data_IF_630768018902
#
_entry.id   IF_630768018902
#
_cell.length_a   1.000
_cell.length_b   1.000
_cell.length_c   1.000
_cell.angle_alpha   90.00
_cell.angle_beta   90.00
_cell.angle_gamma   90.00
#
_symmetry.space_group_name_H-M   'P 1'
#
loop_
_entity.id
_entity.type
_entity.pdbx_description
1 polymer ?
#
# COMPACT_ATOMS: atom_id res chain seq x y z
N UNK A 1 -28.10 2.39 73.40
CA UNK A 1 -27.51 0.86 72.81
C UNK A 1 -27.94 1.65 71.28
N UNK A 2 -29.53 2.09 70.98
CA UNK A 2 -29.81 2.49 69.64
C UNK A 2 -28.65 3.78 68.41
N UNK A 3 -27.56 4.80 69.47
CA UNK A 3 -27.20 5.57 69.01
C UNK A 3 -25.41 5.10 68.54
N UNK A 4 -25.27 3.78 69.30
CA UNK A 4 -24.27 2.77 68.88
C UNK A 4 -23.97 2.57 67.70
N UNK A 5 -24.92 1.44 67.17
CA UNK A 5 -25.47 0.93 66.63
C UNK A 5 -25.70 1.90 64.93
N UNK A 6 -26.35 2.88 64.70
CA UNK A 6 -25.89 3.81 63.63
C UNK A 6 -24.71 4.15 63.42
N UNK A 7 -23.71 4.49 64.45
CA UNK A 7 -22.33 4.83 63.84
C UNK A 7 -21.69 4.11 63.77
N UNK A 8 -21.79 2.86 63.73
CA UNK A 8 -21.47 1.31 63.29
C UNK A 8 -21.79 0.69 61.81
N UNK A 9 -23.10 1.24 61.72
CA UNK A 9 -23.52 1.09 60.23
C UNK A 9 -22.87 2.01 59.34
N UNK A 10 -22.93 3.80 59.44
CA UNK A 10 -22.00 4.32 59.12
C UNK A 10 -20.33 4.51 58.78
N UNK A 11 -20.10 3.69 60.11
CA UNK A 11 -18.53 3.35 59.78
C UNK A 11 -17.89 2.10 59.04
N UNK A 12 -19.21 1.36 58.85
CA UNK A 12 -19.15 0.00 57.52
C UNK A 12 -19.67 0.36 56.18
N UNK A 13 -20.57 1.54 55.92
CA UNK A 13 -20.63 2.19 54.44
C UNK A 13 -19.44 2.58 54.08
N UNK A 14 -19.16 3.55 54.67
CA UNK A 14 -18.02 4.35 54.60
C UNK A 14 -16.24 3.59 53.88
N UNK A 15 -16.58 2.67 55.19
CA UNK A 15 -15.20 1.68 54.62
C UNK A 15 -15.70 0.64 53.50
N UNK A 16 -16.81 0.53 53.01
CA UNK A 16 -17.46 -0.41 51.85
C UNK A 16 -16.95 0.88 50.68
N UNK A 17 -17.63 2.43 51.01
CA UNK A 17 -17.43 2.85 49.80
C UNK A 17 -16.08 3.45 49.35
N UNK A 18 -14.77 3.42 50.44
CA UNK A 18 -13.66 3.73 50.84
C UNK A 18 -12.53 1.80 49.97
N UNK A 19 -13.27 0.98 50.24
CA UNK A 19 -12.91 -0.30 49.15
C UNK A 19 -13.09 0.03 48.16
N UNK A 20 -14.40 0.50 47.45
CA UNK A 20 -14.24 0.72 46.14
C UNK A 20 -13.28 1.79 45.58
N UNK A 21 -12.39 2.48 46.25
CA UNK A 21 -11.16 3.32 45.77
C UNK A 21 -9.75 2.10 46.03
N UNK A 22 -9.80 1.11 45.65
CA UNK A 22 -9.36 0.23 44.98
C UNK A 22 -8.77 1.02 43.50
N UNK A 23 -7.77 1.53 43.74
CA UNK A 23 -6.89 2.47 42.74
C UNK A 23 -7.24 1.78 40.84
N UNK A 24 -8.28 2.50 41.04
CA UNK A 24 -8.69 2.46 39.31
C UNK A 24 -8.02 3.83 38.93
N UNK A 25 -7.12 3.73 38.19
CA UNK A 25 -6.72 5.08 37.93
C UNK A 25 -7.18 5.92 37.19
N UNK A 26 -6.79 6.65 37.07
CA UNK A 26 -8.07 7.82 36.87
C UNK A 26 -7.47 8.21 34.92
N UNK A 27 -8.29 8.02 34.10
CA UNK A 27 -7.83 7.76 32.47
C UNK A 27 -9.41 8.72 31.81
N UNK A 28 -9.05 9.20 30.69
CA UNK A 28 -10.20 9.10 29.53
C UNK A 28 -9.30 8.95 28.16
N UNK A 29 -10.21 8.34 27.57
CA UNK A 29 -10.06 7.36 26.10
C UNK A 29 -10.27 8.95 25.41
N UNK A 30 -8.83 8.91 24.81
CA UNK A 30 -8.71 9.93 23.41
C UNK A 30 -8.92 9.34 22.09
N UNK A 31 -10.23 9.37 21.59
CA UNK A 31 -10.56 8.79 20.21
C UNK A 31 -9.50 9.06 19.49
N UNK A 32 -9.24 8.00 18.61
CA UNK A 32 -8.44 7.96 17.25
C UNK A 32 -8.58 7.94 16.34
N UNK A 33 -8.42 8.07 15.10
CA UNK A 33 -8.64 7.70 13.80
C UNK A 33 -7.65 6.86 12.94
N UNK A 34 -8.07 6.30 12.24
CA UNK A 34 -7.46 5.62 11.36
C UNK A 34 -5.56 5.00 11.85
N UNK A 35 -5.40 4.59 13.21
CA UNK A 35 -4.87 4.10 14.03
C UNK A 35 -4.21 2.34 13.68
N UNK A 36 -3.77 2.16 13.28
CA UNK A 36 -3.51 0.62 12.84
C UNK A 36 -2.33 0.24 13.79
N UNK A 37 -2.32 -0.60 14.60
CA UNK A 37 -1.35 -1.19 15.40
C UNK A 37 -1.08 -3.20 15.50
N UNK A 38 0.53 -3.44 15.15
CA UNK A 38 0.79 -4.65 15.63
C UNK A 38 1.69 -5.44 16.34
N UNK A 39 1.30 -6.13 17.17
CA UNK A 39 2.20 -6.36 18.59
C UNK A 39 3.33 -7.42 18.13
N UNK A 40 4.58 -6.18 18.56
CA UNK A 40 6.29 -6.74 18.96
C UNK A 40 5.97 -8.18 19.96
N UNK A 41 5.37 -8.24 20.68
CA UNK A 41 5.70 -9.06 22.01
C UNK A 41 4.14 -9.64 22.51
N UNK A 42 4.56 -10.60 23.47
CA UNK A 42 2.82 -10.70 24.19
C UNK A 42 2.41 -10.33 24.99
N UNK A 43 1.23 -9.18 24.60
CA UNK A 43 0.51 -8.16 25.57
C UNK A 43 -0.40 -8.88 26.38
N UNK A 44 -0.17 -7.99 27.44
CA UNK A 44 -1.42 -7.89 28.75
C UNK A 44 -2.88 -7.36 28.16
N UNK A 45 -3.92 -8.52 27.68
CA UNK A 45 -4.93 -7.93 27.16
C UNK A 45 -6.04 -7.58 28.87
N UNK A 46 -6.42 -6.09 29.18
CA UNK A 46 -6.55 -5.61 30.06
C UNK A 46 -8.03 -5.09 30.03
N UNK A 47 -8.96 -5.03 31.10
CA UNK A 47 -10.21 -4.04 31.11
C UNK A 47 -10.08 -2.80 31.43
N UNK A 48 -8.79 -2.37 32.30
CA UNK A 48 -8.45 -1.06 32.09
C UNK A 48 -7.37 -0.71 32.13
N UNK A 49 -6.73 0.53 31.62
CA UNK A 49 -5.48 0.96 31.19
C UNK A 49 -4.54 1.13 32.16
N UNK A 50 -4.30 0.02 33.18
CA UNK A 50 -3.43 -0.39 34.49
C UNK A 50 -2.62 -1.23 34.53
N UNK A 51 -1.58 -1.00 35.21
CA UNK A 51 -1.09 -2.13 35.85
C UNK A 51 -1.85 -2.42 36.84
N UNK A 52 -1.78 -4.09 37.32
CA UNK A 52 -2.18 -4.45 38.64
C UNK A 52 -4.04 -4.67 38.21
N UNK A 53 -4.37 -4.05 37.37
CA UNK A 53 -5.52 -4.14 36.76
C UNK A 53 -5.86 -6.23 36.22
N UNK A 54 -7.17 -6.37 36.25
CA UNK A 54 -7.73 -7.40 35.63
C UNK A 54 -7.06 -7.79 34.45
N UNK A 55 -6.43 -8.81 33.96
CA UNK A 55 -6.37 -9.60 32.75
C UNK A 55 -6.99 -10.82 32.15
N UNK A 56 -7.21 -10.53 30.99
CA UNK A 56 -7.99 -11.67 30.15
C UNK A 56 -7.24 -12.66 29.14
N UNK A 57 -5.83 -12.76 29.32
CA UNK A 57 -4.97 -13.72 28.70
C UNK A 57 -3.94 -12.12 28.29
N UNK A 58 -3.04 -12.90 26.85
CA UNK A 58 -2.40 -12.30 26.32
C UNK A 58 -2.32 -12.34 24.77
N UNK A 59 -2.09 -11.20 24.11
CA UNK A 59 -2.33 -11.24 22.29
C UNK A 59 -1.03 -11.97 22.03
N UNK A 60 -1.07 -12.53 20.91
CA UNK A 60 0.19 -13.17 20.04
C UNK A 60 0.58 -12.24 19.50
N UNK A 61 2.22 -12.76 19.08
CA UNK A 61 3.15 -11.88 18.61
C UNK A 61 2.73 -11.64 16.97
N UNK A 62 2.76 -10.56 16.39
CA UNK A 62 2.44 -10.05 15.16
C UNK A 62 0.93 -9.88 14.99
N UNK A 63 -0.10 -9.53 15.97
CA UNK A 63 -1.61 -9.71 15.29
C UNK A 63 -1.54 -8.09 15.36
N UNK A 64 -2.52 -8.18 14.81
CA UNK A 64 -2.97 -6.95 14.09
C UNK A 64 -4.19 -6.23 14.73
N UNK A 65 -4.03 -5.01 15.14
CA UNK A 65 -5.92 -4.08 15.80
C UNK A 65 -5.55 -2.68 15.06
N UNK A 66 -6.84 -2.77 15.53
CA UNK A 66 -7.62 -1.55 15.20
C UNK A 66 -7.66 -0.58 15.98
N UNK A 67 -6.95 0.80 16.52
CA UNK A 67 -7.14 1.59 17.40
C UNK A 67 -8.43 2.20 17.57
N UNK A 68 -8.93 1.99 18.51
CA UNK A 68 -10.22 2.91 18.90
C UNK A 68 -10.42 4.16 19.65
N UNK A 69 -8.94 4.17 20.81
CA UNK A 69 -8.86 5.25 21.51
C UNK A 69 -7.30 4.89 22.29
N UNK A 70 -6.62 6.09 22.70
CA UNK A 70 -5.41 5.88 23.50
C UNK A 70 -5.68 5.99 25.01
N UNK A 71 -5.22 5.52 25.96
CA UNK A 71 -5.37 6.26 27.24
C UNK A 71 -4.38 5.58 28.10
N UNK A 72 -3.97 6.65 28.92
CA UNK A 72 -2.15 6.33 28.86
C UNK A 72 -1.37 5.84 28.44
N UNK A 73 -0.50 4.87 28.52
CA UNK A 73 0.39 4.06 28.03
C UNK A 73 0.05 2.97 26.95
N UNK A 74 -1.59 2.90 27.26
CA UNK A 74 -2.13 2.02 26.77
C UNK A 74 -3.24 1.88 25.14
N UNK A 75 -3.15 1.34 24.18
CA UNK A 75 -4.29 1.50 22.74
C UNK A 75 -5.16 0.48 23.31
N UNK A 76 -6.92 1.17 23.10
CA UNK A 76 -7.67 0.39 23.11
C UNK A 76 -7.96 -0.13 21.86
N UNK A 77 -8.13 -1.34 22.00
CA UNK A 77 -8.54 -2.05 20.78
C UNK A 77 -9.77 -3.26 21.34
N UNK A 78 -10.67 -3.65 19.70
CA UNK A 78 -11.66 -4.79 20.32
C UNK A 78 -11.06 -6.11 19.80
N UNK A 79 -11.41 -7.26 21.22
CA UNK A 79 -10.77 -8.05 21.34
C UNK A 79 -11.85 -9.30 21.83
N UNK A 80 -12.28 -10.00 20.72
CA UNK A 80 -13.25 -10.74 20.94
C UNK A 80 -14.93 -10.04 21.00
N UNK A 81 -14.99 -9.08 20.13
CA UNK A 81 -15.96 -7.84 20.74
C UNK A 81 -16.31 -7.22 21.55
N UNK A 82 -15.21 -7.21 22.31
CA UNK A 82 -15.07 -6.74 23.67
C UNK A 82 -14.05 -5.66 23.83
N UNK A 83 -14.06 -4.69 23.74
CA UNK A 83 -13.01 -3.16 24.06
C UNK A 83 -12.42 -3.35 25.18
N UNK A 84 -11.18 -3.49 25.03
CA UNK A 84 -9.78 -4.13 25.87
C UNK A 84 -8.88 -3.07 25.60
N UNK A 85 -7.73 -3.12 26.57
CA UNK A 85 -6.45 -2.28 26.13
C UNK A 85 -5.57 -3.06 26.37
N UNK A 86 -4.28 -2.63 25.69
CA UNK A 86 -3.02 -3.45 25.28
C UNK A 86 -1.94 -2.56 25.45
N UNK A 87 -0.56 -2.94 25.57
CA UNK A 87 0.21 -2.12 26.10
C UNK A 87 1.30 -1.43 24.79
N UNK A 88 0.69 0.26 24.56
CA UNK A 88 1.55 0.66 23.89
C UNK A 88 3.20 0.36 23.30
N UNK A 89 3.92 0.14 24.70
CA UNK A 89 5.44 -0.59 24.61
C UNK A 89 5.12 -1.80 24.31
N UNK A 90 5.64 -2.57 23.05
CA UNK A 90 5.54 -3.92 22.68
C UNK A 90 4.59 -3.77 21.47
N UNK A 91 4.18 -2.49 20.71
CA UNK A 91 3.62 -2.93 19.45
C UNK A 91 4.21 -1.68 18.56
N UNK A 92 4.16 -2.03 17.30
CA UNK A 92 4.45 -1.01 16.02
C UNK A 92 3.09 -0.24 15.90
N UNK A 93 2.75 0.97 15.38
CA UNK A 93 2.56 1.66 14.43
C UNK A 93 2.44 0.91 13.08
N UNK A 94 1.36 0.25 11.93
CA UNK A 94 1.90 -0.07 10.42
C UNK A 94 0.71 1.01 10.47
N UNK A 95 0.72 1.17 9.14
CA UNK A 95 -0.28 1.67 7.79
C UNK A 95 -0.03 0.22 7.37
N UNK A 96 -1.13 -0.18 7.58
CA UNK A 96 -1.48 -0.82 6.42
C UNK A 96 -1.47 -0.27 4.96
N UNK A 97 -1.11 -0.67 4.00
CA UNK A 97 -1.29 0.22 2.64
C UNK A 97 -2.29 -0.44 2.11
N UNK A 98 -3.30 0.15 2.47
CA UNK A 98 -4.90 0.32 2.18
C UNK A 98 -4.94 0.20 0.49
N UNK A 99 -4.82 -1.00 0.02
CA UNK A 99 -4.90 -1.25 -1.74
C UNK A 99 -6.02 -1.02 -2.41
N UNK A 100 -7.12 0.17 -1.48
CA UNK A 100 -8.29 1.06 -1.65
C UNK A 100 -7.11 2.56 -2.87
N UNK A 101 -6.74 2.26 -3.20
CA UNK A 101 -6.52 4.17 -3.91
C UNK A 101 -7.34 4.80 -3.87
N UNK A 102 -7.56 5.82 -2.77
CA UNK A 102 -7.84 7.27 -2.50
C UNK A 102 -7.21 7.85 -3.84
N UNK A 103 -8.44 7.92 -4.87
CA UNK A 103 -8.27 9.15 -5.98
C UNK A 103 -8.35 10.46 -6.07
N UNK A 104 -8.47 11.07 -4.32
CA UNK A 104 -8.91 12.27 -4.31
C UNK A 104 -7.56 13.57 -4.65
N UNK A 105 -6.03 13.11 -5.52
CA UNK A 105 -5.27 13.83 -6.07
C UNK A 105 -5.88 13.74 -7.60
N UNK A 106 -6.62 14.69 -8.08
CA UNK A 106 -6.63 14.83 -9.51
C UNK A 106 -4.86 15.63 -10.39
N UNK A 107 -4.27 14.94 -9.66
CA UNK A 107 -2.75 15.24 -10.15
C UNK A 107 -2.56 14.63 -11.65
N UNK A 108 -1.66 15.17 -12.79
CA UNK A 108 -1.33 14.44 -13.68
C UNK A 108 -1.20 13.52 -14.10
N UNK A 109 -0.16 12.90 -13.03
CA UNK A 109 0.34 11.82 -12.81
C UNK A 109 -0.92 10.34 -12.24
N UNK A 110 -1.65 10.62 -11.59
CA UNK A 110 -2.96 10.04 -11.52
C UNK A 110 -3.30 10.12 -12.50
N UNK A 111 -4.17 10.91 -13.22
CA UNK A 111 -4.77 11.00 -14.43
C UNK A 111 -4.27 10.29 -15.72
N UNK A 112 -3.13 9.95 -15.75
CA UNK A 112 -2.18 9.52 -17.19
C UNK A 112 -2.15 7.54 -16.27
N UNK A 113 -1.94 7.90 -15.00
CA UNK A 113 -1.96 6.49 -14.13
C UNK A 113 -3.28 5.74 -14.79
N UNK A 114 -4.29 6.51 -14.36
CA UNK A 114 -6.28 6.25 -14.22
C UNK A 114 -6.54 5.42 -15.76
N UNK A 115 -5.75 6.97 -17.12
CA UNK A 115 -6.17 6.08 -18.25
C UNK A 115 -5.66 4.92 -18.54
N UNK A 116 -3.94 5.04 -18.02
CA UNK A 116 -3.22 3.69 -18.39
C UNK A 116 -3.82 2.38 -18.19
N UNK A 117 -4.69 2.23 -16.87
CA UNK A 117 -5.03 1.48 -16.54
C UNK A 117 -6.20 0.98 -17.43
N UNK A 118 -6.95 2.09 -17.52
CA UNK A 118 -8.13 1.70 -18.57
C UNK A 118 -7.93 1.04 -19.71
N UNK A 119 -7.10 1.68 -20.52
CA UNK A 119 -6.61 1.05 -21.76
C UNK A 119 -6.43 -0.59 -21.52
N UNK A 120 -5.82 -0.99 -20.73
CA UNK A 120 -5.72 -2.43 -20.24
C UNK A 120 -6.49 -3.08 -19.69
N UNK A 121 -7.72 -2.63 -18.80
CA UNK A 121 -8.94 -3.43 -18.40
C UNK A 121 -10.08 -3.44 -19.30
N UNK A 122 -9.98 -2.11 -20.56
CA UNK A 122 -10.79 -2.38 -21.49
C UNK A 122 -10.86 -3.42 -22.55
N UNK A 123 -9.56 -3.99 -22.53
CA UNK A 123 -9.16 -5.12 -23.40
C UNK A 123 -9.02 -6.63 -22.42
N UNK A 124 -8.75 -6.43 -21.05
CA UNK A 124 -9.05 -7.44 -20.25
C UNK A 124 -10.36 -8.25 -20.54
N UNK A 125 -11.37 -7.25 -20.25
CA UNK A 125 -12.72 -7.27 -20.11
C UNK A 125 -13.27 -8.09 -21.17
N UNK A 126 -12.80 -7.32 -22.71
CA UNK A 126 -13.12 -7.93 -23.88
C UNK A 126 -12.76 -9.40 -24.02
N UNK A 127 -12.25 -10.09 -23.25
CA UNK A 127 -11.34 -11.04 -23.38
C UNK A 127 -12.20 -12.38 -21.91
N UNK A 128 -12.78 -11.40 -21.27
CA UNK A 128 -13.49 -12.55 -20.06
C UNK A 128 -11.90 -12.45 -18.99
N UNK A 129 -11.23 -11.27 -19.02
CA UNK A 129 -9.87 -11.58 -17.41
C UNK A 129 -10.15 -10.46 -16.58
N UNK A 130 -9.97 -11.03 -15.54
CA UNK A 130 -9.87 -10.28 -14.08
C UNK A 130 -9.03 -9.07 -14.67
N UNK A 131 -9.61 -7.77 -14.24
CA UNK A 131 -8.83 -6.43 -14.49
C UNK A 131 -7.84 -6.43 -13.30
N UNK A 132 -6.94 -5.83 -13.81
CA UNK A 132 -5.79 -5.32 -12.98
C UNK A 132 -6.00 -4.20 -12.31
N UNK A 133 -5.01 -4.80 -10.61
CA UNK A 133 -5.27 -3.82 -9.61
C UNK A 133 -4.69 -2.46 -9.39
N UNK A 134 -4.47 -1.48 -9.52
CA UNK A 134 -3.49 -0.93 -9.56
C UNK A 134 -2.44 -0.43 -8.26
N UNK A 135 -1.26 -0.48 -8.45
CA UNK A 135 -0.64 -0.52 -7.56
C UNK A 135 0.27 0.71 -7.05
N UNK A 136 0.20 1.68 -5.65
CA UNK A 136 1.50 2.91 -5.76
C UNK A 136 2.93 2.33 -5.80
N UNK A 137 2.87 1.54 -5.43
CA UNK A 137 4.16 0.78 -5.13
C UNK A 137 5.25 0.36 -6.48
N UNK A 138 4.20 0.00 -7.28
CA UNK A 138 5.01 -0.16 -8.66
C UNK A 138 4.85 0.87 -9.33
N UNK A 139 3.52 1.81 -9.62
CA UNK A 139 3.98 3.29 -10.02
C UNK A 139 5.11 3.39 -9.71
N UNK A 140 5.50 3.71 -8.27
CA UNK A 140 7.08 4.43 -7.91
C UNK A 140 8.24 3.76 -8.04
N UNK A 141 8.14 2.44 -8.50
CA UNK A 141 9.30 1.65 -8.89
C UNK A 141 9.35 2.25 -10.49
N UNK A 142 8.36 2.12 -11.60
CA UNK A 142 7.95 2.14 -12.58
C UNK A 142 8.91 3.83 -13.10
N UNK A 143 7.99 4.73 -11.69
CA UNK A 143 9.22 6.19 -12.08
C UNK A 143 10.33 6.13 -11.97
N UNK A 144 11.07 5.39 -11.27
CA UNK A 144 12.30 5.38 -10.54
C UNK A 144 12.97 4.96 -12.32
N UNK A 145 12.62 3.98 -12.95
CA UNK A 145 12.44 3.70 -14.09
C UNK A 145 12.83 3.77 -15.36
N UNK A 146 11.65 4.97 -15.54
CA UNK A 146 11.72 5.88 -16.40
C UNK A 146 12.34 7.08 -15.85
N UNK A 147 12.37 7.91 -15.01
CA UNK A 147 13.49 8.50 -14.48
C UNK A 147 15.40 8.37 -14.98
N UNK A 148 15.68 7.17 -14.83
CA UNK A 148 16.70 6.61 -15.02
C UNK A 148 16.85 6.58 -16.45
N UNK A 149 16.12 6.02 -17.20
CA UNK A 149 15.62 6.19 -18.98
C UNK A 149 16.14 7.38 -19.39
N UNK A 150 15.12 8.49 -18.81
CA UNK A 150 15.35 9.85 -19.34
C UNK A 150 16.62 10.55 -19.31
N UNK A 151 17.52 9.68 -17.66
CA UNK A 151 19.02 11.01 -17.37
C UNK A 151 19.82 9.87 -18.40
N UNK A 152 19.28 8.76 -18.83
CA UNK A 152 20.57 8.08 -19.60
C UNK A 152 20.39 8.71 -21.00
N UNK A 153 19.35 9.11 -21.64
CA UNK A 153 18.46 9.14 -22.75
C UNK A 153 18.42 8.03 -23.63
N UNK A 154 17.78 6.86 -23.21
CA UNK A 154 17.65 6.00 -23.66
C UNK A 154 16.42 4.93 -23.18
N UNK A 155 15.98 3.91 -23.20
CA UNK A 155 15.23 2.69 -22.76
C UNK A 155 15.88 1.58 -22.63
N UNK A 156 15.67 0.90 -21.93
CA UNK A 156 16.41 -0.76 -21.71
C UNK A 156 15.69 -1.81 -20.98
N UNK A 157 15.24 -2.94 -21.01
CA UNK A 157 15.41 -3.56 -20.18
C UNK A 157 16.61 -4.05 -19.17
N UNK A 158 18.11 -3.89 -19.84
CA UNK A 158 19.17 -4.60 -19.19
C UNK A 158 19.43 -3.28 -17.66
N UNK A 159 19.62 -4.09 -17.15
CA UNK A 159 19.91 -3.34 -16.13
C UNK A 159 21.46 -2.68 -16.05
N UNK A 160 23.14 -3.36 -16.36
CA UNK A 160 23.93 -3.32 -16.92
C UNK A 160 24.32 -3.19 -18.49
N UNK A 161 25.36 -2.55 -18.91
CA UNK A 161 25.76 -3.03 -20.25
C UNK A 161 26.22 -4.25 -20.59
N UNK A 162 26.20 -4.76 -20.39
CA UNK A 162 26.69 -6.52 -20.61
C UNK A 162 25.78 -7.19 -20.16
N UNK A 163 24.70 -7.11 -19.57
CA UNK A 163 23.52 -7.66 -19.61
C UNK A 163 22.61 -8.45 -20.50
N UNK A 164 22.10 -9.84 -20.25
CA UNK A 164 21.31 -10.49 -21.26
C UNK A 164 19.86 -9.12 -21.34
N UNK A 165 19.76 -9.03 -22.52
CA UNK A 165 18.00 -7.95 -22.61
C UNK A 165 16.85 -7.83 -21.86
N UNK A 166 16.50 -9.36 -21.60
CA UNK A 166 15.57 -9.78 -20.65
C UNK A 166 15.98 -10.96 -19.39
N UNK A 167 16.88 -10.54 -18.23
CA UNK A 167 17.89 -11.11 -17.56
C UNK A 167 16.60 -11.21 -16.39
N UNK A 168 16.04 -12.22 -15.91
CA UNK A 168 14.28 -12.65 -15.40
C UNK A 168 15.48 -12.22 -14.33
N UNK A 169 16.34 -12.80 -13.44
CA UNK A 169 16.66 -12.64 -12.39
C UNK A 169 17.22 -11.57 -11.85
N UNK A 170 18.04 -10.67 -12.42
CA UNK A 170 18.38 -9.14 -12.24
C UNK A 170 17.21 -8.25 -12.42
N UNK A 171 16.23 -8.23 -13.46
CA UNK A 171 15.08 -7.49 -13.39
C UNK A 171 14.49 -7.92 -12.07
N UNK A 172 13.56 -9.01 -11.71
CA UNK A 172 13.61 -9.71 -9.99
C UNK A 172 14.11 -9.19 -8.90
N UNK A 173 15.68 -9.11 -9.43
CA UNK A 173 16.44 -8.64 -8.03
C UNK A 173 15.97 -6.71 -7.95
N UNK A 174 16.27 -6.22 -8.96
CA UNK A 174 16.16 -4.83 -9.47
C UNK A 174 14.72 -4.71 -8.46
N UNK A 175 13.60 -4.97 -8.45
CA UNK A 175 12.44 -4.83 -8.26
C UNK A 175 12.34 -4.85 -6.65
N UNK A 176 12.85 -6.03 -6.35
CA UNK A 176 12.83 -6.34 -4.41
C UNK A 176 13.60 -4.95 -4.32
N UNK A 177 14.97 -4.64 -4.59
CA UNK A 177 15.63 -3.50 -4.28
C UNK A 177 14.79 -2.78 -3.93
N UNK A 178 13.90 -2.56 -5.17
CA UNK A 178 12.66 -1.26 -5.11
C UNK A 178 11.82 -1.55 -4.23
N UNK A 179 11.40 -2.50 -3.25
CA UNK A 179 10.40 -2.83 -2.76
C UNK A 179 9.39 -3.89 -3.36
N UNK A 180 9.62 -4.29 -4.23
CA UNK A 180 8.70 -4.88 -5.02
C UNK A 180 8.93 -6.35 -4.82
N UNK A 181 8.50 -7.01 -4.28
CA UNK A 181 9.02 -8.83 -3.83
C UNK A 181 7.78 -9.51 -4.32
N UNK A 182 7.85 -9.77 -5.57
CA UNK A 182 6.21 -10.87 -6.53
C UNK A 182 6.90 -12.07 -5.74
N UNK A 183 5.95 -12.88 -5.84
CA UNK A 183 5.68 -14.15 -5.45
C UNK A 183 6.06 -14.46 -7.49
N UNK A 184 6.73 -15.81 -7.15
CA UNK A 184 6.77 -16.21 -9.13
C UNK A 184 6.30 -17.70 -8.86
N UNK A 185 5.18 -17.15 -9.58
CA UNK A 185 3.84 -18.10 -10.26
C UNK A 185 4.27 -18.10 -11.65
N UNK A 186 3.97 -19.58 -12.12
CA UNK A 186 4.36 -20.57 -13.34
C UNK A 186 5.38 -19.77 -14.18
N UNK A 187 6.26 -19.57 -13.77
CA UNK A 187 7.96 -18.65 -13.85
C UNK A 187 7.84 -17.19 -14.15
N UNK A 188 6.52 -16.62 -13.79
CA UNK A 188 6.46 -15.08 -13.93
C UNK A 188 6.26 -14.72 -12.57
N UNK A 189 6.73 -13.97 -12.80
CA UNK A 189 6.91 -12.42 -11.54
C UNK A 189 6.79 -11.11 -11.88
N UNK A 190 7.56 -10.30 -11.14
CA UNK A 190 7.46 -8.84 -11.93
C UNK A 190 7.82 -8.98 -13.33
N UNK A 191 6.79 -7.90 -14.08
CA UNK A 191 7.29 -7.76 -15.54
C UNK A 191 6.68 -6.23 -15.64
N UNK A 192 8.05 -5.75 -16.82
CA UNK A 192 8.36 -4.60 -16.98
C UNK A 192 7.75 -4.38 -18.40
N UNK A 193 7.10 -3.22 -18.87
CA UNK A 193 6.98 -2.99 -20.49
C UNK A 193 7.65 -1.77 -20.55
N UNK A 194 8.37 -1.38 -21.51
CA UNK A 194 8.75 -0.23 -21.70
C UNK A 194 8.81 0.78 -22.88
N UNK A 195 8.08 1.97 -23.19
CA UNK A 195 8.16 2.60 -24.40
C UNK A 195 8.79 3.75 -24.71
N UNK A 196 8.74 4.63 -25.74
CA UNK A 196 9.12 6.31 -25.99
C UNK A 196 8.58 6.80 -26.86
N UNK A 197 7.72 7.99 -26.92
CA UNK A 197 7.30 8.70 -27.97
C UNK A 197 7.65 10.27 -28.02
N UNK A 198 6.96 11.12 -29.00
CA UNK A 198 7.67 12.69 -28.91
C UNK A 198 6.07 12.76 -28.36
N UNK A 199 6.13 14.10 -27.73
CA UNK A 199 4.82 14.60 -27.67
C UNK A 199 5.20 15.94 -28.36
N UNK A 200 4.46 16.94 -28.50
CA UNK A 200 4.37 18.56 -28.48
C UNK A 200 2.92 18.69 -27.97
N UNK A 201 3.12 20.13 -26.69
CA UNK A 201 2.65 20.77 -26.47
C UNK A 201 2.67 21.91 -26.53
N UNK A 202 2.03 22.93 -26.78
CA UNK A 202 1.91 24.53 -27.01
C UNK A 202 1.80 25.02 -25.86
N UNK A 203 0.59 24.17 -24.39
CA UNK A 203 0.54 25.41 -23.94
C UNK A 203 -0.35 24.34 -22.53
N UNK A 204 -0.17 24.51 -21.07
CA UNK A 204 -0.51 24.02 -20.02
C UNK A 204 0.08 22.45 -19.72
N UNK A 205 -0.59 21.55 -19.13
CA UNK A 205 -0.11 20.52 -18.23
C UNK A 205 0.28 19.66 -19.34
N UNK A 206 -0.27 19.50 -20.49
CA UNK A 206 0.12 18.78 -21.80
C UNK A 206 -0.55 17.56 -20.92
N UNK A 207 -1.73 17.52 -20.47
CA UNK A 207 -2.38 15.81 -20.05
C UNK A 207 -2.95 15.37 -21.38
N UNK A 208 -3.81 15.98 -22.24
CA UNK A 208 -4.31 15.19 -23.67
C UNK A 208 -3.70 14.96 -24.16
N UNK A 209 -2.53 15.47 -24.75
CA UNK A 209 -1.60 15.04 -25.90
C UNK A 209 -0.62 13.95 -24.93
N UNK A 210 -0.33 13.82 -23.98
CA UNK A 210 0.52 13.23 -23.14
C UNK A 210 -0.37 11.82 -23.45
N UNK A 211 -2.13 11.55 -22.82
CA UNK A 211 -2.41 10.52 -23.34
C UNK A 211 -2.57 10.11 -24.33
N UNK A 212 -2.77 11.07 -25.46
CA UNK A 212 -2.57 10.78 -26.82
C UNK A 212 -1.22 9.74 -27.61
N UNK A 213 0.03 10.80 -26.88
CA UNK A 213 0.98 9.40 -27.06
C UNK A 213 1.39 8.30 -26.23
N UNK A 214 0.73 8.14 -24.86
CA UNK A 214 0.75 6.86 -24.26
C UNK A 214 -0.33 5.63 -25.16
N UNK A 215 -0.83 6.17 -25.58
CA UNK A 215 -2.25 5.47 -25.90
C UNK A 215 -1.37 4.75 -27.19
N UNK A 216 -0.34 6.02 -28.38
CA UNK A 216 0.38 5.41 -29.10
C UNK A 216 1.30 4.45 -29.05
N UNK A 217 1.84 3.66 -27.59
CA UNK A 217 2.23 2.96 -27.38
C UNK A 217 1.93 1.62 -26.94
N UNK A 218 0.24 2.25 -26.27
CA UNK A 218 -0.21 0.78 -25.93
C UNK A 218 -0.73 0.06 -27.20
N UNK A 219 -0.90 1.19 -28.19
CA UNK A 219 -1.69 0.82 -29.47
C UNK A 219 -0.12 -0.39 -30.46
N UNK A 220 0.74 0.11 -30.59
CA UNK A 220 1.99 -0.35 -30.86
C UNK A 220 2.24 -1.97 -30.19
N UNK A 221 2.16 -2.09 -28.26
CA UNK A 221 1.97 -3.43 -27.85
C UNK A 221 0.80 -4.21 -28.31
N UNK A 222 -0.51 -3.53 -28.26
CA UNK A 222 -1.75 -4.69 -28.73
C UNK A 222 -1.27 -5.33 -30.51
N UNK A 223 -0.76 -4.09 -31.40
CA UNK A 223 0.09 -4.39 -32.19
C UNK A 223 0.67 -6.13 -32.39
N UNK A 224 1.34 -6.12 -31.28
CA UNK A 224 2.06 -7.97 -31.49
C UNK A 224 1.50 -8.77 -31.37
N UNK A 225 0.25 -8.97 -31.01
CA UNK A 225 -0.43 -9.88 -31.33
C UNK A 225 -0.64 -10.95 -32.73
N UNK A 226 -0.21 -12.21 -32.00
CA UNK A 226 -0.24 -13.21 -33.58
C UNK A 226 1.00 -13.27 -33.87
N UNK A 227 2.33 -12.01 -33.57
CA UNK A 227 3.85 -12.13 -33.93
C UNK A 227 4.39 -13.06 -32.96
N UNK A 228 5.86 -13.39 -33.70
CA UNK A 228 7.01 -13.98 -33.00
C UNK A 228 7.26 -13.31 -31.58
N UNK A 229 7.34 -11.81 -31.85
CA UNK A 229 7.55 -11.41 -30.22
C UNK A 229 5.94 -10.72 -29.98
N UNK A 230 5.90 -11.46 -29.08
CA UNK A 230 4.65 -11.13 -28.31
C UNK A 230 4.55 -10.46 -26.99
N UNK A 231 5.81 -10.14 -26.71
CA UNK A 231 6.24 -9.88 -24.81
C UNK A 231 4.72 -8.80 -24.16
N UNK A 232 5.06 -8.01 -25.16
CA UNK A 232 3.99 -6.58 -24.28
C UNK A 232 2.56 -7.22 -24.63
N UNK A 233 1.99 -7.68 -25.71
CA UNK A 233 1.06 -8.04 -25.64
C UNK A 233 0.93 -9.11 -25.05
N UNK A 234 1.83 -10.58 -24.58
CA UNK A 234 0.97 -11.42 -23.85
C UNK A 234 0.98 -10.76 -22.07
N UNK A 235 1.67 -9.75 -21.86
CA UNK A 235 1.48 -8.91 -20.51
C UNK A 235 0.19 -8.24 -20.55
N UNK A 236 -0.33 -7.83 -21.65
CA UNK A 236 -1.97 -7.22 -21.38
C UNK A 236 -2.68 -8.14 -21.12
N UNK A 237 -2.36 -9.56 -21.66
CA UNK A 237 -3.82 -10.65 -21.61
C UNK A 237 -3.20 -11.77 -20.57
N UNK A 238 -2.11 -11.24 -19.70
CA UNK A 238 -1.71 -12.41 -19.13
C UNK A 238 -2.79 -12.88 -17.55
N UNK A 239 -2.85 -13.81 -17.84
CA UNK A 239 -4.00 -14.18 -16.38
C UNK A 239 -3.21 -14.31 -15.18
N UNK A 240 -2.22 -14.61 -14.94
CA UNK A 240 -1.51 -14.98 -14.04
C UNK A 240 -0.66 -13.22 -13.30
N UNK A 241 -0.98 -12.11 -13.76
CA UNK A 241 -0.42 -11.17 -13.38
C UNK A 241 -1.79 -10.05 -12.85
N UNK A 242 -1.96 -9.55 -11.23
CA UNK A 242 -2.75 -8.95 -10.43
C UNK A 242 -2.50 -7.55 -10.88
N UNK A 243 -0.85 -7.24 -10.63
CA UNK A 243 -1.20 -5.68 -10.14
C UNK A 243 -0.31 -5.32 -11.44
N UNK A 244 -0.62 -4.02 -11.44
CA UNK A 244 -0.37 -2.95 -12.56
C UNK A 244 0.60 -1.43 -12.08
N UNK A 245 1.26 -0.90 -12.31
CA UNK A 245 1.95 1.00 -12.18
C UNK A 245 2.29 1.06 -13.18
N UNK A 246 2.15 2.60 -12.97
CA UNK A 246 2.57 2.65 -14.61
C UNK A 246 3.19 4.51 -14.29
N UNK A 247 3.68 4.51 -15.12
CA UNK A 247 4.75 6.04 -14.65
C UNK A 247 5.52 6.51 -15.66
N UNK A 248 5.49 7.56 -15.84
CA UNK A 248 6.67 8.55 -17.26
C UNK A 248 7.15 9.28 -16.79
N UNK A 249 8.39 9.55 -17.60
CA UNK A 249 9.49 10.94 -17.33
C UNK A 249 9.52 11.94 -18.46
N UNK A 250 9.46 12.88 -18.62
CA UNK A 250 9.48 13.75 -19.51
C UNK A 250 10.84 14.39 -19.89
N UNK A 251 11.25 14.62 -20.94
CA UNK A 251 12.72 15.53 -21.42
C UNK A 251 12.38 16.11 -22.25
N UNK A 252 12.32 17.57 -22.21
CA UNK A 252 12.84 18.50 -22.91
C UNK A 252 13.60 18.37 -24.22
N UNK A 253 12.95 18.77 -25.50
CA UNK A 253 13.74 18.60 -26.60
C UNK A 253 13.85 20.04 -27.47
N UNK A 254 13.43 21.08 -26.40
CA UNK A 254 13.31 21.92 -27.41
C UNK A 254 11.78 22.39 -28.06
N UNK A 255 11.84 23.68 -28.66
CA UNK A 255 10.55 23.76 -29.76
C UNK A 255 9.43 23.09 -29.34
N UNK A 256 9.27 23.15 -27.75
CA UNK A 256 7.71 22.85 -27.46
C UNK A 256 7.16 20.87 -27.43
N UNK A 257 8.58 20.30 -27.95
CA UNK A 257 8.70 19.01 -27.72
C UNK A 257 9.02 18.43 -26.77
N UNK A 258 8.89 16.98 -26.20
CA UNK A 258 9.16 16.57 -24.89
C UNK A 258 9.65 14.95 -25.19
N UNK A 259 10.35 14.76 -25.00
CA UNK A 259 10.56 12.86 -25.00
C UNK A 259 9.42 12.59 -23.69
N UNK A 260 8.78 11.17 -23.84
CA UNK A 260 8.12 10.30 -22.81
C UNK A 260 8.66 9.12 -22.90
N UNK A 261 9.21 8.89 -21.78
CA UNK A 261 9.88 8.01 -21.09
C UNK A 261 8.73 6.94 -20.58
N UNK A 262 8.03 6.30 -21.33
CA UNK A 262 6.93 5.43 -20.05
C UNK A 262 7.19 3.95 -19.72
N UNK A 263 7.04 3.51 -18.92
CA UNK A 263 7.31 2.28 -17.80
C UNK A 263 5.76 1.77 -17.25
N UNK A 264 5.29 0.49 -17.90
CA UNK A 264 4.65 0.05 -17.13
C UNK A 264 5.28 -1.17 -16.10
N UNK A 265 4.69 -1.07 -14.89
CA UNK A 265 5.26 -2.83 -14.38
C UNK A 265 4.39 -3.27 -13.72
N UNK A 266 4.69 -4.62 -14.31
CA UNK A 266 3.38 -5.56 -13.41
C UNK A 266 4.07 -6.66 -12.24
N UNK A 267 3.00 -6.67 -11.23
CA UNK A 267 2.83 -8.49 -10.19
C UNK A 267 1.82 -9.35 -10.51
N UNK A 268 2.40 -10.30 -10.29
CA UNK A 268 1.98 -11.80 -10.31
C UNK A 268 1.10 -11.54 -8.55
N UNK A 269 1.51 -11.59 -7.25
CA UNK A 269 1.30 -11.10 -6.37
C UNK A 269 2.53 -10.79 -5.51
N UNK A 270 2.00 -9.89 -4.22
CA UNK A 270 3.54 -9.26 -3.78
C UNK A 270 3.40 -10.82 -2.43
N UNK A 271 4.81 -10.71 -1.66
CA UNK A 271 5.44 -12.00 -0.78
C UNK A 271 5.10 -11.24 0.42
N UNK A 272 4.22 -11.67 1.11
CA UNK A 272 3.85 -11.06 2.53
C UNK A 272 5.20 -10.91 3.37
#
# INVERSE_FOLDING_TARGET
MKKLILNFLLLFISLFLFQKQVMACDFEDKKVENLKIKTTGKLNIREIPCVGTKTFGTTKVGENFEVLAEALDYYKVLINGKERYIWKNGTEVFKEIEDKIDFENNDFESEIGKYWLSLYNIEREKLGLKPYIYNKKLEKSAQIWADLSNKRGYYSHKRDKNDPYYDFWKIQNWFKDNGIDCKIENRTGAVENIGYGVLFCKNGDCLEETKKVVKKTFDMYMSEKGKKNQSHYKSIISAHLNYMGFAISKKSLGNNRYGIYNVTHFCTNFKN
#
